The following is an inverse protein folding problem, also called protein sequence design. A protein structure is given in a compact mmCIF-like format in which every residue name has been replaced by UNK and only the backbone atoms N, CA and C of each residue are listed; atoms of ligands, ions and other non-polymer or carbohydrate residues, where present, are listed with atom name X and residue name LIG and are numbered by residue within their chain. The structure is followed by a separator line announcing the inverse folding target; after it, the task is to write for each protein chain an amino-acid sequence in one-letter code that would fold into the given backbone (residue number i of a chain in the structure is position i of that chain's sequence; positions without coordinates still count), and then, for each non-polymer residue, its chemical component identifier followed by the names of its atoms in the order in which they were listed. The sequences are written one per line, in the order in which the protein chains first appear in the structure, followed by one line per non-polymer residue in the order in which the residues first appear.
data_IF_765739268596
#
_entry.id   IF_765739268596
#
_cell.length_a   1.000
_cell.length_b   1.000
_cell.length_c   1.000
_cell.angle_alpha   90.00
_cell.angle_beta   90.00
_cell.angle_gamma   90.00
#
_symmetry.space_group_name_H-M   'P 1'
#
loop_
_entity.id
_entity.type
_entity.pdbx_description
1 polymer ?
#
# COMPACT_ATOMS: atom_id res chain seq x y z
N UNK A 1 39.00 -29.32 -12.40
CA UNK A 1 37.50 -29.83 -12.26
C UNK A 1 36.83 -28.18 -12.11
N UNK A 2 36.07 -27.58 -13.16
CA UNK A 2 35.67 -25.97 -12.67
C UNK A 2 34.59 -26.25 -11.56
N UNK A 3 34.63 -25.67 -10.18
CA UNK A 3 33.89 -25.87 -9.61
C UNK A 3 32.55 -24.93 -9.41
N UNK A 4 31.30 -25.11 -9.35
CA UNK A 4 30.09 -24.29 -9.73
C UNK A 4 29.69 -24.36 -8.25
N UNK A 5 29.27 -22.75 -8.19
CA UNK A 5 28.71 -22.83 -6.77
C UNK A 5 27.43 -21.84 -7.24
N UNK A 6 26.05 -22.57 -6.86
CA UNK A 6 24.43 -21.81 -7.24
C UNK A 6 24.44 -20.63 -5.71
N UNK A 7 24.58 -19.50 -5.99
CA UNK A 7 23.75 -18.27 -5.16
C UNK A 7 22.45 -18.07 -5.68
N UNK A 8 21.93 -17.98 -4.53
CA UNK A 8 20.41 -17.33 -4.45
C UNK A 8 20.47 -15.88 -3.43
N UNK A 9 20.10 -15.31 -4.71
CA UNK A 9 19.91 -13.73 -3.96
C UNK A 9 18.41 -13.56 -3.57
N UNK A 10 18.69 -13.22 -2.61
CA UNK A 10 16.88 -12.72 -1.22
C UNK A 10 17.20 -11.57 -1.33
N UNK A 11 15.99 -10.65 -1.85
CA UNK A 11 15.69 -9.28 -1.01
C UNK A 11 14.78 -8.59 -0.28
N UNK A 12 15.20 -9.75 0.97
CA UNK A 12 13.58 -9.84 1.93
C UNK A 12 14.14 -9.15 3.36
N UNK A 13 15.57 -8.61 3.42
CA UNK A 13 16.43 -8.46 4.47
C UNK A 13 17.08 -9.34 5.23
N UNK A 14 17.24 -10.86 4.22
CA UNK A 14 18.09 -11.80 5.21
C UNK A 14 19.08 -12.05 4.59
N UNK A 15 19.71 -11.33 3.92
CA UNK A 15 21.01 -11.75 3.28
C UNK A 15 22.83 -11.68 4.16
N UNK A 16 23.33 -12.03 3.59
CA UNK A 16 24.33 -12.25 4.81
C UNK A 16 25.48 -10.85 4.34
N UNK A 17 25.54 -9.79 5.86
CA UNK A 17 26.14 -9.01 6.41
C UNK A 17 26.02 -7.90 6.87
N UNK A 18 26.38 -7.03 7.28
CA UNK A 18 25.73 -6.07 8.40
C UNK A 18 24.60 -4.51 7.50
N UNK A 19 24.43 -4.97 6.31
CA UNK A 19 23.48 -4.26 5.67
C UNK A 19 22.44 -5.09 4.85
N UNK A 20 21.88 -6.22 4.70
CA UNK A 20 20.95 -6.89 4.18
C UNK A 20 20.48 -6.27 3.24
N UNK A 21 19.95 -6.48 1.69
CA UNK A 21 19.38 -5.74 0.85
C UNK A 21 17.57 -6.00 1.48
N UNK A 22 16.68 -5.26 1.21
CA UNK A 22 15.11 -5.58 1.25
C UNK A 22 14.90 -3.77 0.55
N UNK A 23 14.74 -4.09 -0.57
CA UNK A 23 13.95 -3.07 -1.38
C UNK A 23 12.90 -3.04 -1.63
N UNK A 24 11.97 -3.92 -1.24
CA UNK A 24 10.60 -3.59 -1.06
C UNK A 24 9.95 -2.60 -0.80
N UNK A 25 9.15 -2.28 -1.02
CA UNK A 25 8.18 -1.07 -0.97
C UNK A 25 7.40 -1.20 0.42
N UNK A 26 7.70 -0.81 0.95
CA UNK A 26 6.49 -0.43 2.06
C UNK A 26 4.86 0.55 1.74
N UNK A 27 4.21 -0.05 2.45
CA UNK A 27 2.59 0.85 1.80
C UNK A 27 2.31 1.82 3.34
N UNK A 28 2.18 2.53 3.21
CA UNK A 28 1.45 3.14 4.46
C UNK A 28 0.31 4.03 4.28
N UNK A 29 -0.48 4.10 5.03
CA UNK A 29 -1.89 4.91 4.39
C UNK A 29 -2.20 6.05 6.05
N UNK A 30 -2.65 7.44 5.61
CA UNK A 30 -3.16 8.70 6.13
C UNK A 30 -4.46 8.18 6.60
N UNK A 31 -4.69 8.65 8.26
CA UNK A 31 -5.82 8.76 8.80
C UNK A 31 -6.32 9.80 8.12
N UNK A 32 -7.75 9.74 7.76
CA UNK A 32 -8.35 10.96 7.49
C UNK A 32 -9.08 11.67 8.48
N UNK A 33 -8.62 10.91 9.83
CA UNK A 33 -9.17 12.23 11.17
C UNK A 33 -10.49 12.06 11.31
N UNK A 34 -11.34 13.40 12.17
CA UNK A 34 -12.38 13.83 12.35
C UNK A 34 -13.03 14.23 10.97
N UNK A 35 -13.71 13.71 10.37
CA UNK A 35 -14.60 14.20 9.13
C UNK A 35 -16.16 14.62 9.59
N UNK A 36 -16.23 16.01 9.15
CA UNK A 36 -17.95 16.41 9.30
C UNK A 36 -18.94 15.52 8.25
N UNK A 37 -19.95 15.21 8.76
CA UNK A 37 -21.01 14.65 7.67
C UNK A 37 -21.06 15.07 6.65
N UNK A 38 -21.10 14.56 5.05
CA UNK A 38 -21.43 15.09 3.98
C UNK A 38 -20.03 15.19 3.37
N UNK A 39 -19.08 15.88 4.15
CA UNK A 39 -17.27 15.75 3.49
C UNK A 39 -16.83 14.33 2.91
N UNK A 40 -15.41 14.93 2.42
CA UNK A 40 -14.98 13.64 2.05
C UNK A 40 -13.90 13.23 3.03
N UNK A 41 -13.91 11.66 3.61
CA UNK A 41 -12.55 11.57 4.18
C UNK A 41 -12.06 10.96 3.00
N UNK A 42 -10.26 11.31 2.98
CA UNK A 42 -9.44 11.48 2.91
C UNK A 42 -8.37 10.59 2.78
N UNK A 43 -8.05 9.42 2.19
CA UNK A 43 -6.79 8.55 2.93
C UNK A 43 -5.96 8.06 1.84
N UNK A 44 -5.06 8.85 2.00
CA UNK A 44 -3.85 8.95 1.29
C UNK A 44 -2.75 7.90 1.59
N UNK A 45 -2.60 7.01 0.52
CA UNK A 45 -2.02 5.73 0.28
C UNK A 45 -0.33 6.08 -0.29
N UNK A 46 0.65 5.32 0.60
CA UNK A 46 2.25 5.72 0.11
C UNK A 46 2.94 4.72 -0.21
N UNK A 47 3.35 4.59 -1.35
CA UNK A 47 4.48 3.34 -1.19
C UNK A 47 5.87 4.08 -0.74
N UNK A 48 6.80 3.51 -0.18
CA UNK A 48 8.54 4.04 0.53
C UNK A 48 8.90 4.54 -0.84
N UNK A 49 9.05 3.51 -1.91
CA UNK A 49 10.02 3.25 -3.32
C UNK A 49 9.11 3.27 -4.36
N UNK A 50 9.57 3.38 -5.83
CA UNK A 50 8.90 2.74 -6.86
C UNK A 50 8.51 0.81 -6.69
N UNK A 51 7.55 0.21 -6.96
CA UNK A 51 7.40 -0.77 -6.87
C UNK A 51 8.04 -1.84 -7.85
N UNK A 52 8.56 -2.63 -8.45
CA UNK A 52 8.70 -3.48 -9.09
C UNK A 52 7.94 -4.71 -10.21
N UNK A 53 6.89 -4.83 -9.14
CA UNK A 53 5.86 -5.78 -9.02
C UNK A 53 4.38 -5.32 -9.00
N UNK A 54 3.06 -5.31 -9.60
CA UNK A 54 1.82 -4.99 -9.37
C UNK A 54 1.65 -4.93 -7.53
N UNK A 55 1.17 -3.88 -6.77
CA UNK A 55 0.38 -3.77 -5.83
C UNK A 55 -0.50 -3.52 -5.73
N UNK A 56 -1.61 -4.16 -5.10
CA UNK A 56 -2.69 -4.35 -4.59
C UNK A 56 -3.04 -3.64 -3.25
N UNK A 57 -3.96 -3.03 -3.26
CA UNK A 57 -4.28 -2.10 -2.27
C UNK A 57 -6.10 -2.62 -1.88
N UNK A 58 -6.12 -3.21 -1.08
CA UNK A 58 -7.42 -3.49 -0.68
C UNK A 58 -7.78 -2.64 0.95
N UNK A 59 -9.30 -1.79 0.48
CA UNK A 59 -9.68 -0.94 1.64
C UNK A 59 -11.26 -1.81 2.16
N UNK A 60 -10.81 -2.05 3.23
CA UNK A 60 -12.24 -2.46 3.96
C UNK A 60 -12.72 -0.88 5.17
N UNK A 61 -14.19 -0.78 4.86
CA UNK A 61 -14.70 0.30 5.71
C UNK A 61 -15.21 -0.80 6.92
N UNK A 62 -15.15 -0.24 8.40
CA UNK A 62 -15.73 -0.76 9.68
C UNK A 62 -16.50 0.74 10.20
N UNK A 63 -17.62 -0.44 9.74
CA UNK A 63 -19.08 1.11 9.65
C UNK A 63 -19.21 1.47 11.48
N UNK A 64 -18.84 0.44 12.08
CA UNK A 64 -19.59 0.78 13.89
C UNK A 64 -21.22 0.85 13.74
N UNK A 65 -21.40 2.30 14.37
CA UNK A 65 -22.54 2.79 13.69
C UNK A 65 -22.97 3.14 12.55
N UNK A 66 -22.48 3.49 11.92
CA UNK A 66 -23.25 4.00 10.68
C UNK A 66 -23.90 3.03 9.37
N UNK A 67 -24.96 3.22 9.06
CA UNK A 67 -25.25 2.64 8.07
C UNK A 67 -24.54 2.48 6.65
N UNK A 68 -24.65 1.75 5.60
CA UNK A 68 -23.86 1.82 3.96
C UNK A 68 -24.98 2.82 3.07
N UNK A 69 -25.89 3.64 4.12
CA UNK A 69 -26.68 4.23 3.12
C UNK A 69 -26.36 5.97 3.71
N UNK A 70 -25.20 5.79 4.45
CA UNK A 70 -24.49 7.04 5.05
C UNK A 70 -23.34 7.01 4.39
N UNK A 71 -22.53 6.06 3.31
CA UNK A 71 -21.50 6.40 2.74
C UNK A 71 -22.06 7.15 1.36
N UNK A 72 -21.14 8.00 1.09
CA UNK A 72 -20.79 8.36 -0.16
C UNK A 72 -20.41 7.38 -1.33
N UNK A 73 -20.34 7.75 -2.33
CA UNK A 73 -19.31 7.12 -3.70
C UNK A 73 -17.98 6.78 -2.91
N UNK A 74 -17.45 5.69 -3.00
CA UNK A 74 -15.99 5.49 -2.90
C UNK A 74 -15.27 5.68 -4.58
N UNK A 75 -14.09 5.96 -4.27
CA UNK A 75 -13.43 6.64 -5.37
C UNK A 75 -11.72 6.68 -5.29
N UNK A 76 -10.88 5.93 -6.08
CA UNK A 76 -9.71 6.20 -5.77
C UNK A 76 -8.69 6.91 -6.80
N UNK A 77 -7.55 7.28 -7.05
CA UNK A 77 -6.77 8.49 -7.49
C UNK A 77 -5.53 7.89 -7.60
N UNK A 78 -4.97 7.30 -8.63
CA UNK A 78 -3.25 7.26 -9.07
C UNK A 78 -2.54 7.91 -9.59
N UNK A 79 -3.39 9.31 -9.33
CA UNK A 79 -2.50 10.67 -10.00
C UNK A 79 -2.90 10.53 -11.52
N UNK A 80 -4.15 10.11 -12.38
CA UNK A 80 -4.26 10.00 -13.19
C UNK A 80 -6.10 10.60 -13.23
N UNK A 81 -6.78 11.03 -12.58
CA UNK A 81 -7.43 11.27 -11.57
C UNK A 81 -8.45 10.60 -11.06
N UNK A 82 -9.85 10.96 -10.48
CA UNK A 82 -10.99 10.04 -9.65
C UNK A 82 -11.43 8.66 -10.47
N UNK A 83 -11.59 7.74 -9.53
CA UNK A 83 -12.43 6.90 -10.47
C UNK A 83 -13.12 6.54 -9.43
N UNK A 84 -14.45 6.22 -9.69
CA UNK A 84 -15.42 5.03 -8.85
C UNK A 84 -15.04 3.68 -8.69
N UNK A 85 -15.42 3.35 -7.89
CA UNK A 85 -15.39 1.79 -7.65
C UNK A 85 -16.55 1.42 -7.61
#
# INVERSE_FOLDING_TARGET
TPVTGTATILDDGSGPGSNPDDDRPAVTMSDAGTVNEGETANFKVTLSNASESTVQVELGLNLGDTETGDLGTLEYNTGSGWVTV
#
